data_IF_939526322974
#
_entry.id   IF_939526322974
#
_cell.length_a   1.000
_cell.length_b   1.000
_cell.length_c   1.000
_cell.angle_alpha   90.00
_cell.angle_beta   90.00
_cell.angle_gamma   90.00
#
_symmetry.space_group_name_H-M   'P 1'
#
loop_
_entity.id
_entity.type
_entity.pdbx_description
1 polymer ?
#
# COMPACT_ATOMS: atom_id res chain seq x y z
N UNK A 1 31.79 36.36 -3.64
CA UNK A 1 30.70 35.00 -4.97
C UNK A 1 30.02 34.48 -3.75
N UNK A 2 28.83 34.27 -3.56
CA UNK A 2 27.76 33.54 -2.98
C UNK A 2 28.02 32.33 -3.99
N UNK A 3 27.88 31.35 -3.17
CA UNK A 3 27.89 29.66 -3.95
C UNK A 3 26.52 29.68 -5.05
N UNK A 4 26.20 29.06 -5.98
CA UNK A 4 25.16 29.16 -6.78
C UNK A 4 23.87 28.13 -5.84
N UNK A 5 22.76 28.86 -5.63
CA UNK A 5 21.66 28.44 -5.43
C UNK A 5 21.31 27.77 -5.84
N UNK A 6 21.50 26.00 -4.90
CA UNK A 6 20.83 25.57 -5.97
C UNK A 6 19.03 25.33 -5.51
N UNK A 7 18.87 25.59 -6.91
CA UNK A 7 17.28 25.31 -6.81
C UNK A 7 16.90 24.29 -6.55
N UNK A 8 15.86 24.47 -5.19
CA UNK A 8 15.25 23.29 -4.63
C UNK A 8 14.27 22.58 -5.37
N UNK A 9 14.47 21.54 -6.47
CA UNK A 9 13.16 20.95 -7.18
C UNK A 9 12.07 20.56 -6.31
N UNK A 10 11.47 21.02 -6.36
CA UNK A 10 9.78 19.90 -5.50
C UNK A 10 10.03 18.56 -6.23
N UNK A 11 9.20 17.41 -5.01
CA UNK A 11 9.27 16.07 -5.11
C UNK A 11 8.30 15.71 -6.71
N UNK A 12 7.32 16.84 -6.67
CA UNK A 12 6.15 16.74 -7.57
C UNK A 12 6.95 16.88 -9.03
N UNK A 13 7.69 17.87 -9.46
CA UNK A 13 8.55 17.96 -10.90
C UNK A 13 9.74 17.03 -11.11
N UNK A 14 9.71 15.89 -9.89
CA UNK A 14 10.94 15.00 -10.23
C UNK A 14 9.78 14.30 -10.31
N UNK A 15 8.59 13.83 -10.33
CA UNK A 15 7.81 12.66 -10.63
C UNK A 15 6.98 12.69 -11.50
N UNK A 16 6.91 13.94 -12.06
CA UNK A 16 6.47 14.30 -13.76
C UNK A 16 6.37 13.51 -14.82
N UNK A 17 7.59 13.79 -14.58
CA UNK A 17 9.01 12.70 -16.06
C UNK A 17 8.78 11.07 -15.48
N UNK A 18 8.83 10.81 -14.21
CA UNK A 18 9.20 9.42 -14.22
C UNK A 18 7.95 8.10 -14.33
N UNK A 19 8.40 7.63 -15.47
CA UNK A 19 7.70 6.70 -15.66
C UNK A 19 8.51 5.47 -15.51
N UNK A 20 7.00 4.27 -14.73
CA UNK A 20 7.78 3.42 -14.43
C UNK A 20 6.72 2.09 -15.28
N UNK A 21 7.74 0.99 -15.67
CA UNK A 21 7.14 0.06 -16.28
C UNK A 21 6.32 -1.14 -15.10
N UNK A 22 4.73 -1.14 -15.16
CA UNK A 22 4.45 -2.22 -14.46
C UNK A 22 4.73 -3.80 -14.87
N UNK A 23 5.15 -4.56 -13.99
CA UNK A 23 6.17 -5.82 -14.23
C UNK A 23 5.01 -7.07 -13.91
N UNK A 24 3.59 -6.91 -13.25
CA UNK A 24 2.77 -7.69 -13.52
C UNK A 24 1.03 -7.24 -14.55
N UNK A 25 0.43 -7.90 -14.72
CA UNK A 25 -0.93 -7.59 -15.28
C UNK A 25 -1.64 -7.01 -13.75
N UNK A 26 -2.35 -5.77 -13.26
CA UNK A 26 -3.21 -5.32 -12.34
C UNK A 26 -4.13 -6.23 -12.20
N UNK A 27 -3.93 -6.70 -11.34
CA UNK A 27 -5.41 -7.82 -11.23
C UNK A 27 -6.03 -8.87 -12.48
N UNK A 28 -7.08 -10.10 -12.10
CA UNK A 28 -7.74 -10.21 -13.05
C UNK A 28 -8.59 -8.83 -13.39
N UNK A 29 -8.91 -8.24 -13.01
CA UNK A 29 -9.97 -7.13 -13.23
C UNK A 29 -9.07 -6.07 -14.56
N UNK A 30 -7.77 -5.98 -14.63
CA UNK A 30 -6.73 -5.42 -15.53
C UNK A 30 -5.91 -6.35 -16.13
N UNK A 31 -6.38 -7.53 -16.35
CA UNK A 31 -5.74 -8.63 -17.24
C UNK A 31 -5.86 -7.95 -18.32
N UNK A 32 -7.27 -7.34 -18.77
CA UNK A 32 -7.88 -6.82 -20.37
C UNK A 32 -6.27 -6.00 -20.66
N UNK A 33 -6.47 -5.10 -20.07
CA UNK A 33 -5.02 -4.09 -20.34
C UNK A 33 -3.90 -4.39 -20.97
N UNK A 34 -3.34 -6.07 -20.37
CA UNK A 34 -2.38 -6.72 -21.55
C UNK A 34 -2.88 -7.18 -22.61
N UNK A 35 -3.97 -7.57 -23.05
CA UNK A 35 -4.75 -7.81 -24.04
C UNK A 35 -4.84 -6.87 -25.22
N UNK A 36 -4.81 -5.48 -24.78
CA UNK A 36 -5.02 -4.16 -25.85
C UNK A 36 -3.63 -3.25 -25.99
N UNK A 37 -2.96 -3.62 -25.44
CA UNK A 37 -1.33 -3.23 -25.33
C UNK A 37 -0.84 -4.09 -27.41
N UNK A 38 -1.26 -3.57 -28.02
CA UNK A 38 -1.23 -4.24 -29.73
C UNK A 38 0.04 -4.79 -29.63
N UNK A 39 1.61 -4.47 -29.11
CA UNK A 39 2.63 -4.95 -29.46
C UNK A 39 3.66 -4.90 -28.05
N UNK A 40 3.18 -5.82 -27.62
CA UNK A 40 3.63 -6.12 -26.00
C UNK A 40 5.13 -5.51 -25.41
N UNK A 41 4.56 -4.37 -24.79
CA UNK A 41 5.86 -4.19 -23.49
C UNK A 41 5.45 -3.19 -22.55
N UNK A 42 5.27 -3.57 -21.37
CA UNK A 42 4.59 -3.64 -19.92
C UNK A 42 3.85 -1.84 -19.97
N UNK A 43 2.81 -1.30 -19.64
CA UNK A 43 2.36 0.12 -19.46
C UNK A 43 2.93 0.99 -18.49
N UNK A 44 3.35 1.64 -19.13
CA UNK A 44 4.02 3.10 -18.41
C UNK A 44 3.29 3.93 -17.19
N UNK A 45 3.48 3.80 -16.03
CA UNK A 45 3.03 3.89 -15.18
C UNK A 45 3.56 5.61 -14.42
N UNK A 46 2.69 6.42 -14.18
CA UNK A 46 2.80 7.91 -13.95
C UNK A 46 2.25 7.88 -11.54
N UNK A 47 3.01 8.19 -11.36
CA UNK A 47 2.20 8.33 -9.96
C UNK A 47 2.08 9.79 -9.31
N UNK A 48 0.55 9.94 -9.64
CA UNK A 48 0.18 11.26 -8.59
C UNK A 48 -0.34 10.92 -7.49
N UNK A 49 0.18 12.01 -6.72
CA UNK A 49 -0.12 12.18 -5.09
C UNK A 49 -1.14 13.72 -5.14
N UNK A 50 -1.88 12.87 -3.72
CA UNK A 50 -2.81 13.90 -3.70
C UNK A 50 -2.96 13.94 -2.98
N UNK A 51 -3.68 14.65 -1.28
CA UNK A 51 -3.97 15.34 0.42
C UNK A 51 -4.43 13.46 0.59
N UNK A 52 -5.32 13.06 0.15
CA UNK A 52 -6.27 12.19 0.48
C UNK A 52 -5.40 10.62 -0.21
N UNK A 53 -5.08 10.58 -1.80
CA UNK A 53 -4.95 9.03 -2.15
C UNK A 53 -3.93 9.40 -3.17
N UNK A 54 -3.33 8.28 -3.36
CA UNK A 54 -2.26 7.81 -4.59
C UNK A 54 -3.28 7.74 -6.23
N UNK A 55 -3.23 8.07 -6.53
CA UNK A 55 -3.34 7.53 -8.56
C UNK A 55 -1.89 7.38 -9.36
N UNK A 56 -2.56 6.15 -9.82
CA UNK A 56 -1.14 5.68 -10.50
C UNK A 56 -1.97 5.69 -11.94
N UNK A 57 -1.60 6.36 -13.07
CA UNK A 57 -1.59 7.08 -13.65
C UNK A 57 -1.10 6.20 -15.24
N UNK A 58 -2.08 5.06 -16.22
CA UNK A 58 -1.34 4.35 -17.39
C UNK A 58 -1.46 5.87 -18.38
N UNK A 59 0.14 5.86 -19.21
CA UNK A 59 0.46 6.43 -20.01
C UNK A 59 0.62 5.74 -21.14
N UNK A 60 0.12 6.10 -22.49
CA UNK A 60 0.47 5.57 -23.70
C UNK A 60 2.06 5.70 -23.74
N UNK A 61 2.60 4.50 -24.84
CA UNK A 61 4.12 4.43 -24.62
C UNK A 61 4.17 5.21 -25.95
N UNK A 62 4.13 6.24 -26.53
CA UNK A 62 3.96 7.36 -27.68
C UNK A 62 5.52 6.47 -28.52
N UNK A 63 4.42 5.77 -29.94
CA UNK A 63 5.88 5.36 -30.44
C UNK A 63 6.53 6.49 -30.97
N UNK A 64 7.75 6.55 -30.87
CA UNK A 64 8.65 7.56 -31.78
C UNK A 64 8.86 6.64 -33.06
N UNK A 65 8.08 8.00 -33.70
CA UNK A 65 7.90 7.66 -35.21
C UNK A 65 9.41 8.00 -35.68
N UNK A 66 10.42 6.98 -36.26
CA UNK A 66 11.79 6.69 -36.45
C UNK A 66 11.60 7.24 -38.17
N UNK A 67 12.51 8.24 -38.38
CA UNK A 67 12.38 8.24 -39.95
C UNK A 67 12.22 9.40 -40.55
N UNK A 68 12.24 10.56 -40.04
CA UNK A 68 12.56 11.76 -41.45
C UNK A 68 13.28 10.79 -42.60
N UNK A 69 12.44 10.31 -43.65
CA UNK A 69 13.20 9.79 -45.00
C UNK A 69 12.63 10.31 -46.09
N UNK A 70 13.52 11.54 -46.44
CA UNK A 70 13.72 12.20 -47.85
C UNK A 70 11.85 11.86 -48.74
N UNK A 71 11.20 12.77 -48.79
CA UNK A 71 10.64 13.39 -50.00
C UNK A 71 11.67 13.61 -51.41
N UNK A 72 12.36 13.34 -52.03
CA UNK A 72 12.26 13.19 -53.67
C UNK A 72 11.42 13.91 -53.99
N UNK A 73 11.58 15.19 -54.42
CA UNK A 73 10.72 15.67 -55.74
C UNK A 73 10.48 14.81 -56.87
N UNK A 74 9.34 14.68 -57.24
CA UNK A 74 9.28 14.31 -58.57
C UNK A 74 7.58 15.20 -58.99
N UNK A 75 7.34 15.89 -59.98
CA UNK A 75 6.54 16.60 -60.24
C UNK A 75 5.61 15.65 -61.72
N UNK A 76 4.56 15.65 -61.82
CA UNK A 76 3.65 15.44 -63.12
C UNK A 76 2.27 16.28 -62.78
N UNK A 77 2.22 16.53 -63.92
CA UNK A 77 0.55 17.46 -64.25
C UNK A 77 -0.46 16.44 -65.18
N UNK A 78 -1.60 16.65 -64.88
CA UNK A 78 -2.57 16.57 -65.42
C UNK A 78 -4.30 16.30 -65.56
N UNK A 79 -5.12 17.19 -64.73
CA UNK A 79 -6.29 17.62 -64.96
C UNK A 79 -7.12 16.17 -64.58
N UNK A 80 -8.88 16.80 -64.90
CA UNK A 80 -9.73 16.04 -64.19
C UNK A 80 -10.76 15.24 -64.91
N UNK A 81 -11.66 14.01 -64.03
CA UNK A 81 -13.04 14.21 -64.26
C UNK A 81 -14.01 13.21 -63.24
N UNK A 82 -14.58 14.07 -62.49
CA UNK A 82 -15.76 13.16 -61.87
C UNK A 82 -16.10 11.88 -61.73
N UNK A 83 -16.53 11.80 -60.52
CA UNK A 83 -17.29 10.13 -59.86
C UNK A 83 -17.15 9.91 -58.56
N UNK A 84 -18.31 10.35 -57.68
CA UNK A 84 -18.48 9.09 -56.96
C UNK A 84 -17.97 9.05 -55.40
N UNK A 85 -18.43 9.89 -54.61
CA UNK A 85 -18.73 8.67 -53.16
C UNK A 85 -17.87 7.62 -52.39
N UNK A 86 -16.97 8.07 -51.43
CA UNK A 86 -16.78 7.20 -50.38
C UNK A 86 -15.99 8.47 -49.41
N UNK A 87 -16.75 9.25 -48.48
CA UNK A 87 -16.55 10.13 -46.98
C UNK A 87 -15.81 8.86 -46.62
N UNK A 88 -14.87 8.49 -46.53
CA UNK A 88 -13.68 7.53 -45.26
C UNK A 88 -13.56 8.98 -44.41
N UNK A 89 -14.35 8.72 -43.21
CA UNK A 89 -14.39 10.22 -42.11
C UNK A 89 -13.13 9.21 -41.34
N UNK A 90 -11.75 9.59 -41.73
CA UNK A 90 -11.06 8.89 -40.61
C UNK A 90 -11.40 9.79 -39.20
N UNK A 91 -12.00 9.17 -38.27
CA UNK A 91 -12.97 9.56 -37.00
C UNK A 91 -11.22 9.21 -36.50
N UNK A 92 -10.30 10.07 -36.06
CA UNK A 92 -9.67 10.04 -35.33
C UNK A 92 -10.10 10.14 -34.08
N UNK A 93 -10.33 8.46 -33.46
CA UNK A 93 -10.32 8.06 -32.38
C UNK A 93 -9.72 9.09 -31.27
N UNK A 94 -10.52 9.88 -30.66
CA UNK A 94 -10.03 10.29 -29.23
C UNK A 94 -9.37 9.57 -28.39
N UNK A 95 -8.37 9.52 -27.68
CA UNK A 95 -7.46 8.85 -26.99
C UNK A 95 -8.32 8.34 -25.94
N UNK A 96 -8.83 7.19 -25.20
CA UNK A 96 -9.91 7.01 -24.33
C UNK A 96 -9.10 7.62 -23.28
N UNK A 97 -9.61 8.46 -21.97
CA UNK A 97 -9.40 8.90 -20.53
C UNK A 97 -8.32 7.57 -20.41
N UNK A 98 -7.16 8.12 -20.00
CA UNK A 98 -5.88 7.69 -19.17
C UNK A 98 -6.60 6.83 -17.98
N UNK A 99 -6.22 5.19 -18.24
CA UNK A 99 -6.82 4.42 -17.23
C UNK A 99 -6.03 5.27 -15.94
N UNK A 100 -6.58 4.97 -14.89
CA UNK A 100 -6.22 5.35 -13.51
C UNK A 100 -6.35 4.28 -12.27
N UNK A 101 -5.98 4.42 -11.11
CA UNK A 101 -6.17 3.53 -9.99
C UNK A 101 -5.90 4.32 -9.03
N UNK A 102 -7.13 4.45 -8.01
CA UNK A 102 -6.84 5.49 -7.01
C UNK A 102 -6.94 4.45 -6.12
N UNK A 103 -6.11 4.62 -4.92
CA UNK A 103 -5.81 4.20 -3.92
C UNK A 103 -5.51 4.91 -2.51
N UNK A 104 -6.71 5.30 -1.58
CA UNK A 104 -6.42 6.07 -0.56
C UNK A 104 -5.48 5.95 0.55
N UNK A 105 -5.02 6.67 0.87
CA UNK A 105 -3.63 6.47 1.58
C UNK A 105 -3.63 6.00 3.08
N UNK A 106 -4.71 5.71 3.56
CA UNK A 106 -5.25 5.07 4.48
C UNK A 106 -5.13 3.36 4.35
N UNK A 107 -5.23 2.55 2.95
CA UNK A 107 -5.60 1.68 2.28
C UNK A 107 -3.86 0.98 2.03
N UNK A 108 -2.92 2.24 1.75
CA UNK A 108 -1.43 2.22 1.76
C UNK A 108 -1.06 1.85 2.28
N UNK A 109 -0.05 0.32 2.41
CA UNK A 109 0.72 -0.32 3.78
C UNK A 109 2.47 0.63 3.36
N UNK A 110 3.04 0.33 2.86
CA UNK A 110 4.01 0.59 1.82
C UNK A 110 4.49 0.51 0.88
N UNK A 111 5.95 1.00 0.51
CA UNK A 111 6.44 0.60 -0.60
C UNK A 111 8.08 0.28 -0.79
N UNK A 112 8.41 -0.85 -1.23
CA UNK A 112 9.82 -1.63 -1.40
C UNK A 112 10.45 -1.32 -2.21
N UNK A 113 11.52 -1.40 -2.09
CA UNK A 113 12.81 -1.43 -3.09
C UNK A 113 13.61 -2.89 -3.89
N UNK A 114 13.19 -3.51 -4.15
CA UNK A 114 13.72 -5.14 -5.19
C UNK A 114 14.48 -4.93 -5.97
N UNK A 115 15.28 -6.25 -5.69
CA UNK A 115 16.42 -6.87 -6.94
C UNK A 115 14.97 -7.30 -7.49
N UNK A 116 15.23 -7.76 -9.07
CA UNK A 116 14.04 -8.87 -9.82
C UNK A 116 13.55 -9.95 -9.27
N UNK A 117 14.34 -10.28 -8.10
CA UNK A 117 14.00 -11.80 -7.62
C UNK A 117 13.53 -11.50 -6.47
N UNK A 118 12.97 -10.39 -6.33
CA UNK A 118 12.16 -10.25 -5.10
C UNK A 118 12.90 -9.89 -3.64
N UNK A 119 14.13 -9.99 -3.57
CA UNK A 119 14.91 -9.68 -2.28
C UNK A 119 15.20 -8.24 -2.82
N UNK A 120 14.89 -8.12 -1.53
CA UNK A 120 15.18 -6.48 -0.97
C UNK A 120 16.55 -5.98 -1.71
N UNK A 121 16.54 -4.70 -1.97
CA UNK A 121 17.87 -3.83 -2.87
C UNK A 121 18.51 -3.05 -1.35
N UNK A 122 19.98 -3.46 -1.64
CA UNK A 122 20.82 -2.62 -1.05
C UNK A 122 21.72 -1.52 -2.34
N UNK A 123 21.22 -0.32 -1.64
CA UNK A 123 21.25 0.85 -2.50
C UNK A 123 22.80 1.01 -3.24
N UNK A 124 23.54 0.45 -2.13
CA UNK A 124 25.40 0.63 -2.41
C UNK A 124 25.95 -0.24 -3.67
N UNK A 125 24.71 -1.51 -3.91
CA UNK A 125 24.77 -2.08 -5.18
C UNK A 125 24.35 -2.43 -6.36
N UNK A 126 23.63 -0.84 -6.66
CA UNK A 126 23.01 -0.69 -7.39
C UNK A 126 23.90 -0.29 -9.26
N UNK A 127 23.78 -0.99 -10.11
CA UNK A 127 24.84 -1.05 -11.06
C UNK A 127 24.34 -0.46 -12.44
N UNK A 128 24.05 0.91 -13.11
CA UNK A 128 23.28 1.49 -14.21
C UNK A 128 22.93 0.30 -15.53
N UNK A 129 21.88 0.81 -16.47
CA UNK A 129 21.26 -0.33 -16.81
C UNK A 129 20.84 -1.38 -16.59
N UNK A 130 20.92 -2.37 -15.33
CA UNK A 130 20.36 -3.13 -14.49
C UNK A 130 19.12 -2.77 -14.04
N UNK A 131 17.53 -3.72 -14.17
CA UNK A 131 17.06 -3.66 -13.69
C UNK A 131 16.59 -4.29 -12.49
N UNK A 132 15.85 -3.24 -11.49
CA UNK A 132 15.36 -3.72 -10.23
C UNK A 132 13.87 -3.10 -10.18
N UNK A 133 13.10 -3.29 -9.03
CA UNK A 133 11.63 -2.90 -8.70
C UNK A 133 11.16 -2.30 -7.89
N UNK A 134 10.40 -1.88 -7.53
CA UNK A 134 9.92 -1.31 -6.90
C UNK A 134 8.39 -1.73 -6.30
N UNK A 135 8.47 -2.05 -5.55
CA UNK A 135 7.06 -2.75 -4.74
C UNK A 135 6.04 -1.84 -4.00
N UNK A 136 4.60 -1.34 -4.28
CA UNK A 136 3.99 -0.92 -4.05
C UNK A 136 2.47 -1.83 -3.11
N UNK A 137 2.68 -1.89 -1.36
CA UNK A 137 1.71 -2.65 -0.65
C UNK A 137 0.39 -2.17 -0.59
N UNK A 138 -0.47 -2.69 -0.58
CA UNK A 138 -1.95 -1.41 0.26
C UNK A 138 -2.80 -2.92 0.47
N UNK A 139 -3.89 -2.46 1.23
CA UNK A 139 -4.97 -3.34 1.68
C UNK A 139 -6.06 -2.80 1.70
N UNK A 140 -6.77 -2.86 0.36
CA UNK A 140 -8.16 -1.89 -0.36
C UNK A 140 -9.13 -2.18 0.08
N UNK A 141 -10.03 -2.15 0.35
CA UNK A 141 -11.66 -2.79 0.42
C UNK A 141 -11.58 -3.75 -0.93
N UNK A 142 -12.33 -4.83 -0.66
CA UNK A 142 -13.14 -5.53 -2.00
C UNK A 142 -14.20 -4.57 -2.99
N UNK A 143 -13.48 -4.00 -3.67
CA UNK A 143 -14.75 -3.21 -4.48
C UNK A 143 -13.98 -1.80 -5.31
N UNK A 144 -12.78 -2.10 -5.46
CA UNK A 144 -12.02 -1.03 -5.88
C UNK A 144 -12.56 -0.57 -7.19
N UNK A 145 -13.04 0.38 -6.77
CA UNK A 145 -13.72 1.13 -7.56
C UNK A 145 -12.65 1.83 -9.30
N UNK A 146 -13.07 1.00 -10.48
CA UNK A 146 -12.48 1.89 -11.36
C UNK A 146 -13.91 3.02 -12.42
N UNK A 147 -13.22 3.85 -12.95
CA UNK A 147 -13.86 4.60 -13.79
C UNK A 147 -14.70 3.60 -14.88
N UNK A 148 -15.98 3.54 -14.49
CA UNK A 148 -16.96 2.94 -15.43
C UNK A 148 -17.68 2.30 -14.57
N UNK A 149 -18.55 2.40 -13.39
CA UNK A 149 -19.83 2.09 -12.43
C UNK A 149 -19.90 3.32 -11.84
N UNK A 150 -19.44 4.69 -12.69
CA UNK A 150 -20.30 5.62 -11.74
C UNK A 150 -21.76 6.20 -12.51
N UNK A 151 -21.90 5.85 -13.63
CA UNK A 151 -23.18 6.12 -14.18
C UNK A 151 -24.32 6.03 -14.25
N UNK A 152 -24.89 4.36 -13.66
CA UNK A 152 -26.01 3.70 -13.41
C UNK A 152 -26.48 2.93 -12.74
N UNK A 153 -26.08 3.64 -11.58
CA UNK A 153 -26.61 3.07 -10.08
C UNK A 153 -26.56 4.00 -9.19
N UNK A 154 -27.59 5.20 -9.54
CA UNK A 154 -28.04 6.21 -8.53
C UNK A 154 -29.32 5.90 -7.73
N UNK A 155 -29.64 4.41 -8.50
CA UNK A 155 -31.20 4.32 -7.78
C UNK A 155 -31.49 2.53 -6.98
N UNK A 156 -30.74 2.11 -6.36
CA UNK A 156 -30.64 1.02 -5.78
C UNK A 156 -29.63 0.86 -4.56
N UNK A 157 -29.23 1.81 -4.00
CA UNK A 157 -28.04 1.80 -3.20
C UNK A 157 -27.85 2.22 -1.42
N UNK A 158 -29.18 2.31 -0.82
CA UNK A 158 -29.36 2.16 0.27
C UNK A 158 -29.18 0.91 1.26
N UNK A 159 -29.06 -0.27 0.82
CA UNK A 159 -28.84 -1.58 1.33
C UNK A 159 -27.05 -1.88 1.09
N UNK A 160 -26.25 -1.85 0.49
CA UNK A 160 -25.00 -1.77 0.39
C UNK A 160 -23.92 -1.36 0.89
N UNK A 161 -24.70 -0.27 1.84
CA UNK A 161 -23.60 0.34 2.50
C UNK A 161 -22.98 0.00 4.16
N UNK A 162 -24.16 -0.89 4.56
CA UNK A 162 -23.98 -1.83 6.14
C UNK A 162 -23.52 -2.87 5.92
N UNK A 163 -22.99 -3.03 4.69
CA UNK A 163 -21.85 -4.46 4.82
C UNK A 163 -20.33 -4.63 5.28
N UNK A 164 -20.17 -5.06 6.32
CA UNK A 164 -18.63 -5.05 6.83
C UNK A 164 -17.72 -5.34 5.72
N UNK A 165 -16.47 -4.35 5.53
CA UNK A 165 -15.75 -4.21 4.29
C UNK A 165 -14.33 -5.49 4.89
N UNK A 166 -14.35 -5.91 3.14
CA UNK A 166 -13.45 -6.97 3.25
C UNK A 166 -12.34 -6.67 2.64
N UNK A 167 -11.00 -6.92 3.17
CA UNK A 167 -9.68 -6.50 2.57
C UNK A 167 -8.63 -7.48 2.02
N UNK A 168 -8.08 -7.06 1.05
CA UNK A 168 -6.93 -8.08 0.65
C UNK A 168 -6.14 -7.34 0.74
N UNK A 169 -4.43 -7.77 1.11
CA UNK A 169 -3.01 -7.17 0.72
C UNK A 169 -3.15 -7.96 -0.47
N UNK A 170 -2.46 -6.28 -1.01
CA UNK A 170 -2.10 -6.43 -3.03
C UNK A 170 -0.76 -6.33 -3.06
N UNK A 171 0.10 -6.37 -4.01
CA UNK A 171 0.98 -6.15 -4.38
C UNK A 171 0.97 -5.67 -5.60
N UNK A 172 1.45 -4.13 -6.16
CA UNK A 172 1.86 -4.04 -7.55
C UNK A 172 3.77 -3.28 -7.54
N UNK A 173 3.71 -3.93 -8.66
CA UNK A 173 5.82 -3.83 -8.92
C UNK A 173 5.94 -3.22 -10.32
N UNK A 174 6.71 -2.47 -10.23
CA UNK A 174 7.59 -1.67 -11.49
C UNK A 174 8.63 -1.28 -11.08
N UNK A 175 9.01 -1.83 -12.68
CA UNK A 175 10.41 -2.10 -13.21
C UNK A 175 11.00 -0.47 -13.26
N UNK A 176 12.51 0.00 -12.60
CA UNK A 176 12.80 0.91 -13.19
C UNK A 176 14.64 0.21 -13.68
N UNK A 177 15.38 1.41 -14.11
CA UNK A 177 16.63 1.15 -14.62
C UNK A 177 18.03 1.62 -13.21
N UNK A 178 18.45 1.24 -13.36
CA UNK A 178 19.77 1.33 -11.92
C UNK A 178 19.34 2.90 -11.93
N UNK A 179 20.18 3.22 -13.40
CA UNK A 179 20.25 4.83 -13.56
C UNK A 179 19.17 5.81 -13.32
N UNK A 180 17.73 5.09 -12.80
CA UNK A 180 16.71 6.12 -12.31
C UNK A 180 16.72 6.17 -10.49
N UNK A 181 17.34 5.67 -10.02
CA UNK A 181 17.60 5.71 -8.90
C UNK A 181 17.34 6.58 -7.84
N UNK A 182 17.99 7.46 -8.14
CA UNK A 182 17.97 8.62 -7.24
C UNK A 182 16.07 9.20 -7.29
N UNK A 183 15.55 9.05 -8.39
CA UNK A 183 14.24 9.81 -8.70
C UNK A 183 13.08 8.40 -7.93
N UNK A 184 13.44 6.79 -7.83
CA UNK A 184 13.10 6.15 -7.41
C UNK A 184 13.00 6.29 -5.71
N UNK A 185 14.37 6.43 -5.24
CA UNK A 185 14.04 6.83 -4.03
C UNK A 185 13.57 7.65 -3.40
N UNK A 186 13.49 8.68 -3.82
CA UNK A 186 12.59 9.98 -3.62
C UNK A 186 11.32 9.24 -3.62
N UNK A 187 10.67 8.93 -4.84
CA UNK A 187 9.28 8.44 -4.76
C UNK A 187 9.02 7.31 -3.87
N UNK A 188 9.72 5.92 -3.76
CA UNK A 188 10.05 5.61 -2.02
C UNK A 188 9.49 5.86 -1.35
N UNK A 189 10.49 6.92 -1.00
CA UNK A 189 10.17 7.73 0.25
C UNK A 189 9.17 8.46 0.74
N UNK A 190 8.72 9.31 -0.61
CA UNK A 190 7.13 9.87 -0.32
C UNK A 190 6.26 8.49 -0.17
N UNK A 191 5.95 7.96 -1.22
CA UNK A 191 5.10 6.53 -0.73
C UNK A 191 5.03 6.16 0.89
N UNK A 192 6.13 5.92 1.37
CA UNK A 192 6.04 5.32 2.80
C UNK A 192 5.79 6.48 3.57
N UNK A 193 6.16 7.52 3.49
CA UNK A 193 6.08 8.71 4.33
C UNK A 193 4.80 9.23 4.72
N UNK A 194 3.93 8.83 3.18
CA UNK A 194 2.41 9.28 2.50
C UNK A 194 1.48 7.99 3.53
N UNK A 195 2.30 6.65 3.52
CA UNK A 195 1.72 5.42 4.04
C UNK A 195 1.51 5.72 5.70
N UNK A 196 2.68 5.90 6.64
CA UNK A 196 2.33 6.30 7.61
C UNK A 196 1.58 6.95 8.71
N UNK A 197 0.70 6.00 9.25
CA UNK A 197 -0.13 6.41 9.88
C UNK A 197 -0.27 7.19 11.03
N UNK A 198 1.02 7.53 11.37
CA UNK A 198 1.54 8.65 12.37
C UNK A 198 1.58 9.92 11.62
N UNK A 199 1.74 10.22 10.40
CA UNK A 199 1.48 11.48 9.82
C UNK A 199 1.12 12.83 10.55
N UNK A 200 1.22 13.76 10.88
CA UNK A 200 0.07 15.15 10.69
C UNK A 200 0.01 15.25 9.32
N UNK A 201 -1.84 15.61 9.05
CA UNK A 201 -2.78 15.44 8.11
C UNK A 201 -2.54 16.98 6.94
N UNK A 202 -1.23 18.04 7.49
CA UNK A 202 -0.58 19.72 7.24
C UNK A 202 0.13 19.37 6.47
N UNK A 203 0.77 18.41 5.76
CA UNK A 203 2.49 18.70 4.76
C UNK A 203 1.16 18.29 3.55
N UNK A 204 1.99 19.85 2.83
CA UNK A 204 1.70 19.77 1.31
C UNK A 204 2.97 19.04 0.67
N UNK A 205 2.35 18.03 -0.61
CA UNK A 205 3.24 17.39 -1.43
C UNK A 205 4.06 18.28 -2.31
N UNK A 206 3.70 19.45 -2.44
CA UNK A 206 4.10 20.17 -3.30
C UNK A 206 5.34 21.02 -2.77
N UNK A 207 5.37 21.59 -1.42
CA UNK A 207 6.41 22.25 -0.80
C UNK A 207 7.46 21.56 0.11
N UNK A 208 7.45 19.90 -0.06
CA UNK A 208 8.14 19.15 0.45
C UNK A 208 9.80 19.37 -0.61
N UNK A 209 10.97 20.29 0.12
CA UNK A 209 12.45 19.94 -0.32
C UNK A 209 12.44 18.68 -0.41
N UNK A 210 13.49 18.06 -1.62
CA UNK A 210 13.82 16.64 -1.87
C UNK A 210 13.92 16.48 -0.51
N UNK A 211 13.80 14.90 -0.36
CA UNK A 211 13.98 14.30 1.11
C UNK A 211 15.79 13.65 0.58
N UNK A 212 16.06 13.86 2.04
CA UNK A 212 17.18 13.02 2.35
C UNK A 212 17.45 11.83 2.17
N UNK A 213 18.03 10.71 0.98
CA UNK A 213 17.83 9.29 1.43
C UNK A 213 18.52 8.75 2.62
N UNK A 214 19.55 9.34 3.30
CA UNK A 214 19.45 9.26 4.47
C UNK A 214 18.46 9.70 5.45
N UNK A 215 17.64 10.69 5.45
CA UNK A 215 16.61 11.20 6.30
C UNK A 215 15.71 9.28 6.77
N UNK A 216 15.37 9.14 7.82
CA UNK A 216 14.70 7.72 8.46
C UNK A 216 13.69 8.08 7.90
N UNK A 217 12.65 7.08 6.91
CA UNK A 217 11.54 6.74 6.47
C UNK A 217 10.49 6.82 7.62
N UNK A 218 10.05 8.09 8.01
CA UNK A 218 9.02 8.64 9.19
C UNK A 218 9.37 8.62 10.94
N UNK A 219 10.01 8.91 10.94
CA UNK A 219 10.18 8.72 12.40
C UNK A 219 11.42 7.08 12.86
N UNK A 220 11.13 6.81 14.29
CA UNK A 220 11.81 5.51 14.74
C UNK A 220 11.10 4.42 14.03
N UNK A 221 11.46 3.33 13.86
CA UNK A 221 10.94 2.26 13.29
C UNK A 221 9.85 1.75 14.06
N UNK A 222 8.29 1.54 13.58
CA UNK A 222 7.35 0.94 14.08
C UNK A 222 7.70 -0.78 15.16
N UNK A 223 7.58 -0.90 16.14
CA UNK A 223 7.69 -2.50 16.58
C UNK A 223 6.67 -3.19 17.27
N UNK A 224 6.39 -4.18 17.10
CA UNK A 224 5.43 -4.74 17.46
C UNK A 224 5.55 -6.07 18.22
N UNK A 225 5.18 -6.56 19.45
CA UNK A 225 5.05 -7.54 20.39
C UNK A 225 3.86 -8.15 19.83
N UNK A 226 4.18 -9.67 19.40
CA UNK A 226 2.98 -10.67 19.17
C UNK A 226 3.21 -11.30 20.05
N UNK A 227 1.87 -11.93 21.03
CA UNK A 227 1.99 -13.41 21.64
C UNK A 227 0.70 -14.06 20.65
N UNK A 228 0.99 -15.45 20.88
CA UNK A 228 0.31 -16.43 20.02
C UNK A 228 0.52 -17.63 20.92
N UNK A 229 -0.72 -18.58 21.23
CA UNK A 229 -0.89 -19.74 21.67
C UNK A 229 -1.03 -20.62 20.04
N UNK A 230 -0.08 -21.42 20.03
CA UNK A 230 0.20 -22.79 18.93
C UNK A 230 -1.15 -23.84 18.67
N UNK A 231 -1.88 -23.62 19.96
CA UNK A 231 -2.86 -25.07 20.11
C UNK A 231 -4.39 -24.15 19.64
N UNK A 232 -4.44 -23.06 19.34
CA UNK A 232 -5.47 -22.01 19.11
C UNK A 232 -5.95 -22.31 17.43
N UNK A 233 -6.96 -22.58 17.40
CA UNK A 233 -7.47 -22.84 15.55
C UNK A 233 -7.05 -23.55 15.18
N UNK A 234 -7.27 -24.88 16.00
CA UNK A 234 -7.02 -26.59 15.48
C UNK A 234 -5.43 -26.72 15.00
N UNK A 235 -4.50 -25.77 16.12
CA UNK A 235 -3.40 -26.03 15.70
C UNK A 235 -2.32 -25.04 14.37
N UNK A 236 -2.96 -24.33 13.86
CA UNK A 236 -3.02 -23.84 12.85
C UNK A 236 -2.52 -22.36 12.96
N UNK A 237 -2.51 -21.88 14.17
CA UNK A 237 -2.37 -20.50 14.55
C UNK A 237 -1.02 -19.87 13.94
N UNK A 238 0.07 -20.89 14.56
CA UNK A 238 1.14 -20.24 14.02
C UNK A 238 1.27 -19.47 12.34
N UNK A 239 0.85 -20.85 11.63
CA UNK A 239 0.74 -20.61 10.22
C UNK A 239 -0.38 -20.13 9.53
N UNK A 240 -1.43 -19.57 9.70
CA UNK A 240 -1.96 -18.57 10.02
C UNK A 240 -1.46 -17.03 9.93
N UNK A 241 -0.87 -16.52 11.17
CA UNK A 241 0.19 -15.69 11.46
C UNK A 241 1.07 -15.41 10.28
N UNK A 242 2.02 -16.46 10.32
CA UNK A 242 2.79 -16.21 9.06
C UNK A 242 2.39 -16.14 7.84
N UNK A 243 1.45 -16.50 7.41
CA UNK A 243 0.84 -16.55 6.17
C UNK A 243 0.25 -15.09 5.62
N UNK A 244 -0.55 -14.76 7.03
CA UNK A 244 -1.73 -14.04 6.64
C UNK A 244 -1.25 -12.50 7.15
N UNK A 245 -1.12 -12.43 8.73
CA UNK A 245 -0.26 -11.03 9.65
C UNK A 245 1.11 -10.86 9.73
N UNK A 246 2.00 -11.83 9.56
CA UNK A 246 3.58 -11.11 9.24
C UNK A 246 3.78 -10.66 7.90
N UNK A 247 3.56 -10.96 7.22
CA UNK A 247 3.32 -10.42 5.71
C UNK A 247 2.53 -8.97 5.57
N UNK A 248 1.79 -8.63 6.49
CA UNK A 248 1.40 -7.14 6.46
C UNK A 248 2.47 -6.43 7.21
N UNK A 249 2.61 -6.58 8.20
CA UNK A 249 3.68 -6.18 9.56
C UNK A 249 5.05 -5.65 8.69
N UNK A 250 5.54 -6.63 7.61
CA UNK A 250 6.87 -6.51 7.08
C UNK A 250 6.49 -5.45 6.24
N UNK A 251 5.84 -5.52 4.86
CA UNK A 251 5.47 -4.94 4.28
C UNK A 251 4.84 -3.16 4.47
N UNK A 252 4.89 -3.02 5.68
CA UNK A 252 4.42 -1.49 6.57
C UNK A 252 5.47 -1.39 7.55
N UNK A 253 6.64 -2.29 6.63
CA UNK A 253 8.12 -1.74 7.84
C UNK A 253 7.65 -1.59 9.44
N UNK A 254 7.07 -2.83 10.12
CA UNK A 254 6.80 -3.11 11.31
C UNK A 254 7.55 -4.07 11.59
N UNK A 255 8.51 -3.78 12.52
CA UNK A 255 9.72 -4.82 13.32
C UNK A 255 8.52 -5.46 14.21
N UNK A 256 9.16 -7.36 14.52
CA UNK A 256 7.96 -7.91 15.27
C UNK A 256 8.37 -8.84 16.16
N UNK A 257 8.44 -8.90 17.02
CA UNK A 257 8.86 -9.69 18.27
C UNK A 257 7.70 -10.50 18.48
N UNK A 258 7.92 -12.07 17.69
CA UNK A 258 7.34 -13.25 18.43
C UNK A 258 6.96 -14.18 19.67
N UNK A 259 6.37 -14.00 20.57
CA UNK A 259 6.21 -14.69 21.46
C UNK A 259 5.47 -16.17 21.41
N UNK A 260 5.75 -17.32 21.60
CA UNK A 260 4.77 -18.33 21.34
C UNK A 260 4.41 -19.17 22.85
N UNK A 261 3.29 -18.99 22.95
CA UNK A 261 3.38 -19.50 24.14
C UNK A 261 1.93 -20.27 24.63
N UNK A 262 1.64 -20.91 24.69
CA UNK A 262 0.11 -21.84 25.31
C UNK A 262 -0.47 -21.76 26.75
N UNK A 263 0.28 -20.61 27.29
CA UNK A 263 0.53 -20.94 29.12
C UNK A 263 -0.25 -19.20 29.06
N UNK A 264 -1.75 -19.39 29.85
CA UNK A 264 -2.21 -18.45 30.15
C UNK A 264 -1.64 -17.65 31.48
N UNK A 265 -0.85 -18.23 32.25
CA UNK A 265 -0.01 -17.78 33.32
C UNK A 265 1.33 -16.67 33.06
N UNK A 266 1.81 -17.30 32.10
CA UNK A 266 3.09 -16.69 31.03
C UNK A 266 2.99 -15.24 30.33
N UNK A 267 1.35 -15.43 29.98
CA UNK A 267 1.06 -14.16 29.07
C UNK A 267 1.03 -13.12 30.30
N UNK A 268 0.17 -13.16 31.58
CA UNK A 268 0.23 -12.37 32.37
C UNK A 268 1.54 -12.35 32.83
N UNK A 269 2.20 -13.21 32.76
CA UNK A 269 3.96 -12.59 33.16
C UNK A 269 4.62 -11.97 32.35
N UNK A 270 4.44 -11.79 31.23
CA UNK A 270 5.01 -11.45 29.58
C UNK A 270 4.03 -9.84 30.15
N UNK A 271 3.12 -9.66 30.39
CA UNK A 271 2.45 -8.35 30.88
C UNK A 271 3.36 -7.88 31.78
N UNK A 272 3.55 -9.28 33.07
CA UNK A 272 4.05 -7.83 34.20
C UNK A 272 5.24 -7.22 33.92
N UNK A 273 6.09 -7.72 33.03
CA UNK A 273 7.51 -7.74 32.91
C UNK A 273 7.48 -6.63 31.66
N UNK A 274 6.35 -6.69 30.72
CA UNK A 274 6.66 -5.38 29.76
C UNK A 274 7.63 -4.40 29.92
N UNK A 275 8.34 -4.21 28.94
CA UNK A 275 9.26 -2.72 28.72
C UNK A 275 8.06 -1.91 28.28
N UNK A 276 7.55 -0.77 29.14
CA UNK A 276 6.75 0.59 28.37
C UNK A 276 7.57 1.13 27.70
N UNK A 277 6.77 1.59 26.50
CA UNK A 277 7.38 2.59 25.35
C UNK A 277 8.34 1.85 24.39
N UNK A 278 8.93 0.52 24.72
CA UNK A 278 9.41 -0.26 23.34
C UNK A 278 9.08 -0.41 22.34
N UNK A 279 7.41 -1.38 22.47
CA UNK A 279 6.28 -1.46 21.61
C UNK A 279 5.46 -0.46 21.48
N UNK A 280 5.42 -0.36 20.23
CA UNK A 280 3.79 0.98 19.26
C UNK A 280 2.53 -0.20 20.00
N UNK A 281 2.34 -1.42 19.80
CA UNK A 281 1.26 -2.23 20.05
C UNK A 281 1.90 -3.49 20.47
N UNK A 282 1.17 -4.22 21.50
CA UNK A 282 1.13 -5.85 21.66
C UNK A 282 0.09 -6.21 20.96
N UNK A 283 0.02 -7.38 19.84
CA UNK A 283 -1.08 -7.55 19.36
C UNK A 283 -1.29 -9.12 19.98
N UNK A 284 -2.50 -9.61 20.60
CA UNK A 284 -2.62 -11.03 21.38
C UNK A 284 -2.89 -11.60 19.79
N UNK A 285 -2.78 -12.81 19.84
CA UNK A 285 -2.99 -13.59 18.47
C UNK A 285 -4.08 -14.99 19.30
N UNK A 286 -4.84 -14.74 19.38
CA UNK A 286 -6.07 -15.60 20.26
C UNK A 286 -7.35 -15.08 20.79
N UNK A 287 -8.25 -15.74 21.57
CA UNK A 287 -9.20 -15.16 22.15
C UNK A 287 -8.99 -14.28 23.17
N UNK A 288 -10.34 -13.55 24.43
CA UNK A 288 -10.36 -12.83 24.71
C UNK A 288 -10.00 -13.11 26.11
N UNK A 289 -9.85 -14.37 26.34
CA UNK A 289 -9.14 -15.00 27.44
C UNK A 289 -7.40 -14.63 28.15
N UNK A 290 -7.07 -14.53 26.90
CA UNK A 290 -5.93 -14.79 26.84
C UNK A 290 -5.38 -12.70 26.91
N UNK A 291 -6.21 -12.01 26.35
CA UNK A 291 -6.42 -10.90 26.26
C UNK A 291 -6.68 -9.89 27.89
N UNK A 292 -7.95 -10.75 28.57
CA UNK A 292 -7.80 -10.41 29.70
C UNK A 292 -6.75 -10.80 30.77
N UNK A 293 -5.86 -12.14 30.57
CA UNK A 293 -5.03 -12.33 31.09
C UNK A 293 -3.32 -11.45 31.02
N UNK A 294 -3.56 -10.92 29.88
CA UNK A 294 -2.50 -9.48 29.51
C UNK A 294 -3.17 -8.40 30.43
N UNK A 295 -4.27 -7.74 30.40
CA UNK A 295 -4.71 -6.73 31.10
C UNK A 295 -4.54 -7.08 32.49
N UNK A 296 -4.98 -8.27 32.99
CA UNK A 296 -4.64 -8.61 34.39
C UNK A 296 -3.15 -8.32 34.81
N UNK A 297 -2.26 -8.68 33.90
CA UNK A 297 -0.68 -9.06 34.10
C UNK A 297 -0.47 -7.12 34.10
N UNK A 298 -0.62 -6.65 33.25
CA UNK A 298 -0.63 -5.28 33.28
C UNK A 298 -1.20 -4.42 34.72
N UNK A 299 -2.38 -4.89 35.22
CA UNK A 299 -3.10 -3.81 36.41
C UNK A 299 -2.28 -4.64 37.70
N UNK A 300 -1.56 -5.99 37.28
CA UNK A 300 -0.77 -5.97 38.98
C UNK A 300 0.56 -5.24 38.92
N UNK A 301 0.88 -4.90 38.14
CA UNK A 301 1.96 -4.04 38.18
C UNK A 301 1.92 -3.06 39.23
N UNK A 302 2.97 -2.13 39.96
CA UNK A 302 3.33 -1.45 40.69
C UNK A 302 2.95 -0.57 40.10
N UNK A 303 3.30 0.16 38.58
CA UNK A 303 3.58 1.05 37.40
C UNK A 303 1.82 0.79 37.27
N UNK A 304 0.90 0.15 37.28
CA UNK A 304 -0.61 -0.38 36.46
C UNK A 304 -0.89 0.73 35.76
N UNK A 305 -1.11 2.21 36.44
CA UNK A 305 -1.35 3.36 35.66
C UNK A 305 -0.90 3.99 34.16
N UNK A 306 0.52 3.53 34.42
CA UNK A 306 1.08 3.85 32.97
C UNK A 306 0.94 2.62 31.79
N UNK A 307 1.69 1.22 32.71
CA UNK A 307 1.95 0.24 32.00
C UNK A 307 -0.05 0.04 31.19
N UNK A 308 -1.31 0.02 31.95
CA UNK A 308 -2.42 -0.23 31.33
C UNK A 308 -2.57 1.00 29.82
N UNK A 309 -2.04 2.16 29.93
CA UNK A 309 -1.65 2.42 28.47
C UNK A 309 -1.35 2.07 27.28
N UNK A 310 -0.47 0.97 27.58
CA UNK A 310 0.01 0.17 26.21
C UNK A 310 -1.19 0.26 25.38
N UNK A 311 -0.85 0.53 24.40
CA UNK A 311 -2.05 -0.14 23.04
C UNK A 311 -1.80 -1.62 22.59
N UNK A 312 -2.86 -1.90 22.76
CA UNK A 312 -3.11 -3.38 23.06
C UNK A 312 -3.92 -4.10 21.10
N UNK A 313 -3.48 -5.28 20.68
CA UNK A 313 -4.47 -5.20 19.59
C UNK A 313 -5.13 -6.87 20.00
N UNK A 314 -5.65 -7.47 19.31
CA UNK A 314 -6.32 -8.63 19.06
C UNK A 314 -6.38 -8.99 17.61
N UNK A 315 -5.64 -10.43 17.05
CA UNK A 315 -5.89 -10.92 15.90
C UNK A 315 -6.86 -12.29 16.50
N UNK A 316 -8.35 -12.10 15.57
CA UNK A 316 -8.85 -13.63 15.78
C UNK A 316 -8.48 -14.61 15.32
N UNK A 317 -7.09 -15.22 15.41
CA UNK A 317 -6.79 -16.80 14.62
C UNK A 317 -7.83 -18.07 14.52
N UNK A 318 -8.51 -17.73 15.55
CA UNK A 318 -9.65 -19.03 15.48
C UNK A 318 -11.27 -18.55 14.89
N UNK A 319 -11.92 -19.10 14.24
CA UNK A 319 -13.12 -18.55 14.13
C UNK A 319 -14.16 -19.52 15.09
N UNK A 320 -13.40 -19.41 16.75
CA UNK A 320 -14.31 -19.60 17.41
C UNK A 320 -15.19 -18.55 18.42
N UNK A 321 -16.07 -18.65 19.06
CA UNK A 321 -16.75 -18.33 19.51
C UNK A 321 -16.19 -16.58 20.91
N UNK A 322 -14.92 -17.27 21.20
CA UNK A 322 -14.28 -16.44 22.09
C UNK A 322 -13.79 -15.10 21.58
N UNK A 323 -13.93 -14.20 20.68
CA UNK A 323 -13.01 -13.36 20.20
C UNK A 323 -14.60 -11.51 19.78
N UNK A 324 -14.98 -12.16 21.10
CA UNK A 324 -16.28 -10.93 21.06
C UNK A 324 -15.51 -9.90 20.72
N UNK A 325 -14.59 -9.33 21.80
CA UNK A 325 -14.03 -7.88 22.09
C UNK A 325 -13.14 -7.66 20.17
N UNK A 326 -12.90 -8.67 19.66
CA UNK A 326 -12.09 -8.31 18.13
C UNK A 326 -13.63 -8.22 17.19
N UNK A 327 -14.49 -9.18 17.90
CA UNK A 327 -15.89 -8.30 16.80
C UNK A 327 -16.39 -6.98 17.00
N UNK A 328 -16.32 -6.54 18.19
CA UNK A 328 -16.99 -5.28 18.33
C UNK A 328 -15.93 -4.16 17.65
N UNK A 329 -14.36 -4.54 18.06
CA UNK A 329 -13.55 -3.87 17.60
C UNK A 329 -13.71 -3.73 16.00
N UNK A 330 -14.20 -4.96 15.21
CA UNK A 330 -14.40 -4.97 13.86
C UNK A 330 -15.54 -4.41 13.50
N UNK A 331 -16.74 -4.46 14.11
CA UNK A 331 -17.57 -3.87 14.12
C UNK A 331 -17.60 -2.46 13.99
N UNK A 332 -17.00 -1.38 15.17
CA UNK A 332 -17.14 -0.01 15.42
C UNK A 332 -16.44 0.03 14.05
N UNK A 333 -15.40 -0.26 13.68
CA UNK A 333 -14.49 0.46 12.67
C UNK A 333 -15.15 -0.22 11.21
N UNK A 334 -16.37 -0.71 11.15
CA UNK A 334 -17.37 -0.99 10.04
C UNK A 334 -16.10 -2.14 8.97
N UNK A 335 -15.20 -2.91 9.43
CA UNK A 335 -14.36 -4.13 8.95
C UNK A 335 -14.94 -5.19 9.21
N UNK A 336 -14.56 -6.18 8.69
CA UNK A 336 -14.76 -7.67 8.72
C UNK A 336 -14.17 -8.33 9.82
N UNK A 337 -14.94 -9.48 11.02
CA UNK A 337 -13.88 -10.51 11.51
C UNK A 337 -13.31 -11.31 11.13
N UNK A 338 -11.93 -11.09 10.32
CA UNK A 338 -11.11 -11.29 9.80
C UNK A 338 -9.73 -11.21 9.97
N UNK A 339 -8.91 -11.74 9.60
CA UNK A 339 -7.13 -11.98 10.12
C UNK A 339 -6.83 -10.57 9.29
N UNK A 340 -6.75 -10.49 8.25
CA UNK A 340 -6.03 -9.29 7.09
C UNK A 340 -6.53 -8.29 7.79
N UNK A 341 -8.21 -7.82 7.50
CA UNK A 341 -8.84 -7.33 8.34
C UNK A 341 -8.40 -6.47 9.44
N UNK A 342 -8.46 -7.29 10.51
CA UNK A 342 -7.45 -7.29 12.03
C UNK A 342 -5.94 -6.74 11.71
N UNK A 343 -5.44 -7.24 11.11
CA UNK A 343 -4.13 -7.45 10.55
C UNK A 343 -4.17 -5.31 9.94
N UNK A 344 -5.04 -5.17 9.48
CA UNK A 344 -5.02 -4.00 8.56
C UNK A 344 -5.49 -3.11 9.41
N UNK A 345 -6.37 -3.05 10.40
CA UNK A 345 -6.66 -2.14 11.90
C UNK A 345 -5.75 -2.04 12.80
N UNK A 346 -4.14 -3.11 13.27
CA UNK A 346 -3.65 -2.90 13.55
C UNK A 346 -2.23 -2.02 13.14
N UNK A 347 -2.06 -2.25 11.58
CA UNK A 347 -0.58 -1.03 10.67
C UNK A 347 -1.72 -0.17 10.52
N UNK A 348 -2.71 0.55 10.72
CA UNK A 348 -3.40 1.97 9.91
C UNK A 348 -4.05 2.30 11.42
N UNK A 349 -4.14 1.63 11.90
CA UNK A 349 -5.58 2.46 12.96
C UNK A 349 -4.46 2.86 13.67
N UNK A 350 -5.60 3.75 14.81
CA UNK A 350 -5.57 4.24 16.00
C UNK A 350 -5.86 4.14 17.17
N UNK A 351 -5.00 4.17 18.63
CA UNK A 351 -5.42 3.53 19.43
C UNK A 351 -6.56 3.96 19.93
N UNK A 352 -7.87 3.71 20.67
CA UNK A 352 -9.03 4.17 21.12
C UNK A 352 -8.92 3.69 22.24
N UNK A 353 -9.36 4.24 23.07
CA UNK A 353 -9.93 4.22 24.67
C UNK A 353 -10.84 2.98 24.44
N UNK A 354 -10.61 2.11 25.62
CA UNK A 354 -11.81 1.32 26.25
C UNK A 354 -12.24 1.19 27.34
N UNK A 355 -13.50 1.41 28.02
CA UNK A 355 -13.49 1.22 29.23
C UNK A 355 -13.03 -0.46 29.85
N UNK A 356 -12.34 -0.26 31.21
CA UNK A 356 -12.54 -1.33 31.85
C UNK A 356 -12.98 -1.47 33.21
N UNK A 357 -13.88 -2.28 33.50
CA UNK A 357 -14.66 -2.76 34.76
C UNK A 357 -14.00 -3.50 35.72
N UNK A 358 -13.47 -3.05 36.91
CA UNK A 358 -13.08 -3.33 38.11
C UNK A 358 -13.27 -4.57 38.83
#
# INVERSE_FOLDING_TARGET
MSPPQQQQRSVAELLEHLHLESSQPPDERFAWLHRHSQHTQHPLVQFEFSKTHLTLRIVPKRLRRTGDRGRKSASHEKAPSTGSSSSSSEEGEKPRDPIFMKLQWDEVLGAHLQMACGQPLCRRSIVPRRVYMLALYACPSEGLMTNGSQQHHHHLHHHKDDLPTKRRLREWTFRFYGDEIERVTQLHHALNKWADPRRDSLEEIHTQALFKPDEAISGPQRKFRVLIDPSEGAGWSLRKYEQFVAPMFRVANIETTLEITADVERIREIAKQLPLNHFECVAVAGGDNYLHEFIQGLMARPDWKQAIRQPLGILPIDSGSANGLAASVAHHGHENLDLVNSAFTLVKGRPQDLDITS
#
